data_IF_899593788341
#
_entry.id   IF_899593788341
#
_cell.length_a   1.000
_cell.length_b   1.000
_cell.length_c   1.000
_cell.angle_alpha   90.00
_cell.angle_beta   90.00
_cell.angle_gamma   90.00
#
_symmetry.space_group_name_H-M   'P 1'
#
loop_
_entity.id
_entity.type
_entity.pdbx_description
1 polymer ?
#
# COMPACT_ATOMS: atom_id res chain seq x y z
N UNK A 1 -0.88 -15.67 -29.56
CA UNK A 1 -0.92 -16.35 -28.21
C UNK A 1 0.69 -14.84 -28.23
N UNK A 2 1.05 -14.51 -27.64
CA UNK A 2 2.02 -13.65 -26.94
C UNK A 2 2.65 -14.43 -25.92
N UNK A 3 4.17 -14.42 -26.07
CA UNK A 3 4.64 -15.37 -25.31
C UNK A 3 4.61 -14.57 -24.08
N UNK A 4 3.45 -15.02 -22.73
CA UNK A 4 3.50 -14.72 -21.63
C UNK A 4 5.04 -14.39 -21.46
N UNK A 5 5.36 -13.19 -20.52
CA UNK A 5 6.87 -12.74 -20.03
C UNK A 5 7.07 -14.12 -18.89
N UNK A 6 8.24 -14.43 -19.35
CA UNK A 6 8.84 -15.42 -18.45
C UNK A 6 9.74 -14.57 -17.89
N UNK A 7 9.38 -14.85 -16.34
CA UNK A 7 9.58 -14.36 -15.26
C UNK A 7 11.51 -14.41 -14.93
N UNK A 8 11.93 -13.42 -15.02
CA UNK A 8 13.31 -12.97 -14.99
C UNK A 8 13.59 -13.02 -13.45
N UNK A 9 13.93 -14.03 -12.27
CA UNK A 9 14.04 -13.87 -11.26
C UNK A 9 15.02 -12.70 -10.35
N UNK A 10 16.16 -12.79 -11.17
CA UNK A 10 17.28 -11.96 -10.75
C UNK A 10 17.11 -10.44 -11.00
N UNK A 11 16.34 -10.00 -12.25
CA UNK A 11 15.67 -8.44 -12.25
C UNK A 11 14.62 -8.39 -11.45
N UNK A 12 13.65 -9.23 -11.51
CA UNK A 12 12.62 -8.83 -11.12
C UNK A 12 12.59 -8.67 -9.28
N UNK A 13 13.37 -9.70 -8.84
CA UNK A 13 13.97 -9.42 -7.10
C UNK A 13 14.59 -8.28 -6.93
N UNK A 14 15.67 -7.99 -8.41
CA UNK A 14 16.36 -6.78 -7.84
C UNK A 14 15.63 -5.14 -7.84
N UNK A 15 14.71 -5.51 -9.09
CA UNK A 15 13.67 -4.29 -8.87
C UNK A 15 12.64 -4.08 -7.72
N UNK A 16 11.98 -5.27 -7.20
CA UNK A 16 10.79 -5.41 -6.80
C UNK A 16 11.84 -4.81 -5.19
N UNK A 17 12.87 -5.55 -4.76
CA UNK A 17 14.02 -5.21 -3.77
C UNK A 17 14.32 -3.70 -3.44
N UNK A 18 14.47 -3.20 -4.58
CA UNK A 18 14.93 -1.70 -4.80
C UNK A 18 13.65 -1.21 -4.40
N UNK A 19 12.45 -1.14 -4.88
CA UNK A 19 11.66 -0.57 -4.78
C UNK A 19 11.00 -0.56 -3.04
N UNK A 20 11.01 -1.79 -2.73
CA UNK A 20 10.85 -2.51 -1.33
C UNK A 20 11.40 -1.50 -0.13
N UNK A 21 13.00 -1.30 -0.51
CA UNK A 21 13.74 -0.40 -0.12
C UNK A 21 13.79 1.10 0.06
N UNK A 22 13.65 1.24 -1.18
CA UNK A 22 13.15 2.87 -1.33
C UNK A 22 11.65 3.35 -0.90
N UNK A 23 10.66 2.45 -0.92
CA UNK A 23 9.27 2.82 -0.33
C UNK A 23 9.56 3.06 1.35
N UNK A 24 10.15 1.63 1.75
CA UNK A 24 10.81 1.33 3.36
C UNK A 24 11.62 3.26 3.40
N UNK A 25 12.84 3.52 2.55
CA UNK A 25 13.43 4.76 2.91
C UNK A 25 12.32 6.08 3.23
N UNK A 26 11.51 6.15 1.87
CA UNK A 26 10.23 7.47 1.81
C UNK A 26 9.52 7.38 2.99
N UNK A 27 8.98 6.17 4.01
CA UNK A 27 8.22 6.15 5.14
C UNK A 27 8.76 6.36 6.07
N UNK A 28 10.46 6.06 6.87
CA UNK A 28 11.17 6.19 7.57
C UNK A 28 11.55 7.43 7.40
N UNK A 29 11.88 8.56 6.43
CA UNK A 29 11.86 10.03 6.30
C UNK A 29 11.03 10.42 6.21
N UNK A 30 10.07 10.07 5.86
CA UNK A 30 8.51 11.53 6.16
C UNK A 30 8.35 12.21 7.20
N UNK A 31 9.03 11.68 8.34
CA UNK A 31 8.51 12.38 9.96
C UNK A 31 10.01 13.78 9.78
N UNK A 32 10.76 13.21 8.78
CA UNK A 32 12.08 14.44 9.31
C UNK A 32 12.18 14.77 7.81
N UNK A 33 11.74 14.80 6.28
CA UNK A 33 11.42 15.30 5.63
C UNK A 33 10.20 16.41 5.42
N UNK A 34 10.80 17.74 4.90
CA UNK A 34 9.53 18.99 4.36
C UNK A 34 8.79 18.15 3.60
N UNK A 35 7.28 17.82 3.61
CA UNK A 35 6.80 17.48 2.45
C UNK A 35 6.74 17.82 1.14
N UNK A 36 7.41 19.04 0.60
CA UNK A 36 7.91 19.01 -0.84
C UNK A 36 8.27 17.53 -1.49
N UNK A 37 9.69 17.40 -0.11
CA UNK A 37 10.62 16.20 -0.69
C UNK A 37 9.90 14.74 -0.27
N UNK A 38 9.44 14.61 0.88
CA UNK A 38 8.54 13.36 1.00
C UNK A 38 7.35 13.24 -0.65
N UNK A 39 6.64 14.49 -0.61
CA UNK A 39 6.24 14.03 -1.84
C UNK A 39 6.66 14.27 -3.20
N UNK A 40 7.81 14.56 -3.64
CA UNK A 40 8.66 13.90 -4.93
C UNK A 40 9.07 12.70 -4.41
N UNK A 41 9.65 12.45 -3.72
CA UNK A 41 10.19 11.07 -3.37
C UNK A 41 9.16 9.68 -3.35
N UNK A 42 7.63 10.32 -3.40
CA UNK A 42 6.67 9.24 -3.60
C UNK A 42 6.06 9.38 -4.56
N UNK A 43 6.53 10.42 -5.49
CA UNK A 43 6.16 10.46 -7.68
C UNK A 43 7.17 9.89 -7.70
N UNK A 44 8.58 9.93 -7.73
CA UNK A 44 9.39 9.01 -8.09
C UNK A 44 8.81 7.44 -8.22
N UNK A 45 8.66 7.32 -6.58
CA UNK A 45 8.23 5.79 -6.17
C UNK A 45 7.29 5.12 -7.42
N UNK A 46 6.41 6.13 -7.94
CA UNK A 46 5.05 5.51 -7.91
C UNK A 46 5.37 5.24 -9.52
N UNK A 47 5.81 6.74 -9.91
CA UNK A 47 6.51 6.51 -11.12
C UNK A 47 7.38 5.44 -11.79
N UNK A 48 7.90 4.92 -10.91
CA UNK A 48 9.51 4.19 -11.37
C UNK A 48 8.66 2.66 -11.59
N UNK A 49 7.54 2.40 -10.47
CA UNK A 49 6.97 1.46 -10.33
C UNK A 49 5.88 1.05 -11.47
N UNK A 50 5.41 2.09 -11.59
CA UNK A 50 4.62 2.09 -12.84
C UNK A 50 5.28 1.71 -14.36
N UNK A 51 6.26 2.65 -14.27
CA UNK A 51 7.18 2.08 -15.29
C UNK A 51 7.58 0.83 -15.58
N UNK A 52 7.82 0.08 -14.37
CA UNK A 52 8.47 -1.44 -14.20
C UNK A 52 7.36 -1.88 -14.71
N UNK A 53 6.01 -1.71 -14.06
CA UNK A 53 5.05 -2.56 -14.24
C UNK A 53 4.59 -2.85 -15.53
N UNK A 54 4.39 -1.52 -16.37
CA UNK A 54 4.18 -1.67 -17.81
C UNK A 54 4.91 -2.24 -18.43
N UNK A 55 6.31 -1.56 -18.08
CA UNK A 55 7.66 -1.92 -19.16
C UNK A 55 8.02 -3.69 -19.04
N UNK A 56 7.79 -4.17 -18.02
CA UNK A 56 8.23 -5.73 -17.79
C UNK A 56 6.94 -6.42 -18.13
N UNK A 57 5.98 -6.17 -17.48
CA UNK A 57 4.52 -7.07 -17.35
C UNK A 57 3.77 -6.58 -17.85
N UNK A 58 3.81 -5.28 -18.86
CA UNK A 58 2.84 -4.50 -19.08
C UNK A 58 1.08 -5.02 -18.77
N UNK A 59 1.26 -4.28 -17.63
CA UNK A 59 0.07 -3.94 -16.40
C UNK A 59 0.22 -2.45 -16.71
N UNK A 60 -1.18 -2.02 -17.08
CA UNK A 60 -1.36 -0.29 -17.32
C UNK A 60 -2.23 0.03 -15.85
N UNK A 61 -1.38 0.71 -14.83
CA UNK A 61 -2.18 0.69 -13.65
C UNK A 61 -3.20 1.87 -13.89
N UNK A 62 -4.11 2.03 -13.76
CA UNK A 62 -5.41 2.87 -13.73
C UNK A 62 -5.02 3.59 -12.81
N UNK A 63 -5.41 5.41 -13.41
CA UNK A 63 -4.92 6.51 -12.80
C UNK A 63 -5.34 6.80 -11.37
N UNK A 64 -6.49 6.43 -11.30
CA UNK A 64 -7.04 6.58 -9.72
C UNK A 64 -6.29 5.59 -8.51
N UNK A 65 -5.43 4.40 -9.08
CA UNK A 65 -5.09 3.47 -8.11
C UNK A 65 -3.52 4.46 -7.84
N UNK A 66 -2.84 5.24 -8.90
CA UNK A 66 -1.71 5.64 -8.59
C UNK A 66 -1.99 6.79 -7.55
N UNK A 67 -3.10 7.68 -8.07
CA UNK A 67 -3.83 8.67 -6.92
C UNK A 67 -3.79 8.37 -5.51
N UNK A 68 -4.64 6.50 -5.33
CA UNK A 68 -5.07 6.37 -3.98
C UNK A 68 -3.49 6.43 -3.24
N UNK A 69 -2.25 5.61 -3.69
CA UNK A 69 -0.96 5.65 -3.28
C UNK A 69 -0.51 6.66 -2.85
N UNK A 70 -0.29 7.72 -3.54
CA UNK A 70 0.02 9.07 -3.46
C UNK A 70 -0.91 9.63 -2.46
N UNK A 71 -2.25 9.55 -2.17
CA UNK A 71 -2.90 10.02 -1.17
C UNK A 71 -2.68 9.41 0.37
N UNK A 72 -2.33 8.37 0.21
CA UNK A 72 -1.56 7.65 1.52
C UNK A 72 -0.43 8.10 1.92
N UNK A 73 0.24 8.29 1.16
CA UNK A 73 1.75 8.50 1.53
C UNK A 73 1.95 9.92 2.01
N UNK A 74 0.57 10.98 1.26
CA UNK A 74 0.67 12.35 1.77
C UNK A 74 -0.27 12.67 2.86
N UNK A 75 -1.06 11.72 3.13
CA UNK A 75 -1.53 11.67 5.10
C UNK A 75 -0.89 11.57 5.93
N UNK A 76 0.44 11.05 5.54
CA UNK A 76 1.26 10.56 6.49
C UNK A 76 2.50 12.10 6.61
N UNK A 77 2.68 12.71 5.65
CA UNK A 77 3.75 13.89 5.31
C UNK A 77 2.75 15.13 5.78
N UNK A 78 1.76 15.13 5.45
CA UNK A 78 1.02 15.65 6.16
C UNK A 78 0.38 16.59 7.62
N UNK A 79 0.44 14.78 8.30
CA UNK A 79 -0.14 14.84 9.72
C UNK A 79 1.68 15.49 10.48
N UNK A 80 2.74 15.03 9.93
CA UNK A 80 3.80 15.41 10.40
C UNK A 80 3.96 17.30 10.11
N UNK A 81 4.48 17.17 9.23
CA UNK A 81 4.19 19.03 8.72
C UNK A 81 2.96 20.05 9.80
N UNK A 82 2.27 19.49 9.87
CA UNK A 82 0.79 20.37 10.84
C UNK A 82 0.96 19.89 12.30
N UNK A 83 2.19 18.66 12.77
CA UNK A 83 2.32 18.16 14.00
C UNK A 83 1.05 17.59 14.47
N UNK A 84 -0.06 17.12 14.01
CA UNK A 84 -1.57 16.47 14.00
C UNK A 84 -1.20 15.44 14.88
N UNK A 85 -0.11 14.16 14.76
CA UNK A 85 -0.25 13.16 15.69
C UNK A 85 -0.44 13.07 16.87
N UNK A 86 -0.10 14.49 17.76
CA UNK A 86 -0.14 14.98 19.04
C UNK A 86 -1.81 14.92 19.18
N UNK A 87 -2.49 15.22 17.93
CA UNK A 87 -4.14 16.06 18.18
C UNK A 87 -5.44 14.56 17.96
N UNK A 88 -6.19 15.45 18.83
CA UNK A 88 -7.23 14.69 18.86
C UNK A 88 -8.07 15.06 17.60
N UNK A 89 -8.37 13.97 16.50
CA UNK A 89 -9.73 14.26 15.67
C UNK A 89 -11.24 13.81 15.96
N UNK A 90 -11.96 14.53 16.64
CA UNK A 90 -12.90 13.93 17.12
C UNK A 90 -12.64 13.57 18.53
N UNK A 91 -12.97 11.92 18.44
CA UNK A 91 -12.50 11.34 19.32
C UNK A 91 -11.58 9.87 19.53
N UNK A 92 -10.54 10.12 18.09
CA UNK A 92 -9.50 8.91 17.66
C UNK A 92 -8.47 10.21 17.64
N UNK A 93 -7.36 9.90 17.56
CA UNK A 93 -6.12 10.42 17.43
C UNK A 93 -5.60 10.61 16.17
N UNK A 94 -5.24 10.93 15.28
CA UNK A 94 -4.35 11.42 14.04
C UNK A 94 -3.49 9.53 13.47
N UNK A 95 -3.01 9.94 14.68
CA UNK A 95 -2.21 8.05 14.10
C UNK A 95 -3.15 7.18 14.18
N UNK A 96 -3.96 7.23 14.76
CA UNK A 96 -5.07 5.80 14.43
C UNK A 96 -6.41 6.50 13.34
N UNK A 97 -6.28 7.56 12.86
CA UNK A 97 -6.92 7.77 11.64
C UNK A 97 -6.23 7.71 10.24
N UNK A 98 -4.66 8.17 10.59
CA UNK A 98 -3.93 7.46 9.80
C UNK A 98 -3.67 6.05 9.08
N UNK A 99 -3.35 5.33 10.61
CA UNK A 99 -3.62 4.16 10.39
C UNK A 99 -4.69 3.21 9.96
N UNK A 100 -5.77 3.61 10.44
CA UNK A 100 -7.24 3.75 9.48
C UNK A 100 -7.28 3.38 7.55
N UNK A 101 -7.00 5.06 7.15
CA UNK A 101 -7.35 5.61 6.06
C UNK A 101 -6.12 5.27 5.10
N UNK A 102 -5.08 5.03 5.45
CA UNK A 102 -4.16 4.72 4.19
C UNK A 102 -3.79 3.22 4.06
N UNK A 103 -4.22 2.36 4.94
CA UNK A 103 -4.62 1.14 4.41
C UNK A 103 -5.48 1.00 3.64
N UNK A 104 -6.73 1.59 4.03
CA UNK A 104 -8.24 1.74 3.11
C UNK A 104 -7.75 2.07 1.79
N UNK A 105 -7.20 3.56 1.76
CA UNK A 105 -6.54 3.78 0.24
C UNK A 105 -5.90 2.57 -0.50
N UNK A 106 -5.00 1.80 -0.13
CA UNK A 106 -3.84 1.09 -0.70
C UNK A 106 -4.48 -0.34 -0.77
N UNK A 107 -5.83 -0.42 0.08
CA UNK A 107 -6.52 -2.15 -0.35
C UNK A 107 -6.66 -2.34 -1.23
N UNK A 108 -7.57 -1.49 -2.23
CA UNK A 108 -7.65 -1.59 -3.77
C UNK A 108 -7.11 -1.23 -4.49
N UNK A 109 -5.50 -1.08 -4.49
CA UNK A 109 -4.42 -0.59 -5.40
C UNK A 109 -3.74 -2.64 -5.33
N UNK A 110 -3.75 -3.42 -4.12
CA UNK A 110 -2.86 -4.30 -3.65
C UNK A 110 -3.71 -5.17 -3.98
N UNK A 111 -5.08 -5.22 -3.84
CA UNK A 111 -5.93 -6.03 -4.64
C UNK A 111 -6.23 -6.27 -6.00
N UNK A 112 -5.87 -5.31 -6.75
CA UNK A 112 -6.08 -4.92 -8.42
C UNK A 112 -4.86 -5.07 -8.67
N UNK A 113 -3.48 -4.95 -8.22
CA UNK A 113 -2.34 -6.12 -8.18
C UNK A 113 -2.06 -6.97 -8.21
N UNK A 114 -2.61 -7.90 -6.95
CA UNK A 114 -2.34 -9.02 -7.11
C UNK A 114 -3.09 -9.54 -8.03
N UNK A 115 -4.65 -9.44 -8.59
CA UNK A 115 -5.47 -10.10 -9.23
C UNK A 115 -4.80 -10.31 -10.81
N UNK A 116 -4.22 -8.86 -10.90
CA UNK A 116 -3.50 -8.40 -12.78
C UNK A 116 -2.27 -9.18 -12.91
N UNK A 117 -1.65 -9.00 -11.61
CA UNK A 117 -0.59 -10.26 -11.80
C UNK A 117 -0.47 -11.60 -11.57
N UNK A 118 -1.63 -12.66 -10.85
CA UNK A 118 -2.20 -13.76 -10.95
C UNK A 118 -2.53 -14.12 -12.58
N UNK A 119 -3.57 -12.96 -13.09
CA UNK A 119 -4.05 -13.58 -14.28
C UNK A 119 -2.37 -13.14 -15.64
N UNK A 120 -1.56 -12.38 -15.16
CA UNK A 120 -0.82 -11.99 -16.53
C UNK A 120 0.02 -13.29 -16.64
N UNK A 121 0.63 -14.02 -15.21
CA UNK A 121 1.15 -15.51 -15.27
C UNK A 121 0.19 -16.52 -15.48
N UNK A 122 -0.88 -16.51 -15.72
CA UNK A 122 -2.00 -17.77 -16.05
C UNK A 122 -2.70 -18.37 -14.94
N UNK A 123 -2.79 -17.62 -13.47
CA UNK A 123 -3.39 -17.95 -12.35
C UNK A 123 -4.97 -17.18 -12.58
N UNK A 124 -6.00 -17.84 -12.35
CA UNK A 124 -6.91 -17.31 -12.09
C UNK A 124 -7.89 -17.89 -10.77
N UNK A 125 -7.26 -17.05 -9.56
CA UNK A 125 -7.80 -17.24 -8.01
C UNK A 125 -9.69 -16.69 -7.84
N UNK A 126 -10.25 -17.29 -7.04
CA UNK A 126 -11.68 -16.59 -6.83
C UNK A 126 -11.07 -15.38 -6.06
N UNK A 127 -11.75 -14.27 -6.86
CA UNK A 127 -11.62 -12.90 -6.29
C UNK A 127 -11.41 -12.64 -4.81
N UNK A 128 -12.65 -13.12 -4.04
CA UNK A 128 -12.84 -13.27 -2.73
C UNK A 128 -11.15 -13.95 -1.90
N UNK A 129 -10.69 -14.71 -2.74
CA UNK A 129 -9.49 -15.10 -1.84
C UNK A 129 -7.62 -14.18 -2.11
N UNK A 130 -8.25 -14.03 -3.94
CA UNK A 130 -7.39 -12.25 -4.05
C UNK A 130 -7.05 -11.26 -3.11
N UNK A 131 -8.59 -11.19 -2.60
CA UNK A 131 -8.53 -9.74 -1.45
C UNK A 131 -8.00 -10.28 -0.41
N UNK A 132 -8.64 -11.99 0.10
CA UNK A 132 -7.90 -12.31 1.82
C UNK A 132 -6.29 -12.15 1.20
N UNK A 133 -5.75 -12.51 0.10
CA UNK A 133 -4.03 -12.52 0.20
C UNK A 133 -3.42 -11.14 0.47
N UNK A 134 -4.30 -10.11 -0.58
CA UNK A 134 -4.01 -8.67 -0.64
C UNK A 134 -3.90 -8.38 0.63
N UNK A 135 -4.97 -8.25 1.61
CA UNK A 135 -4.83 -8.18 2.97
C UNK A 135 -3.68 -8.83 3.86
N UNK A 136 -3.73 -9.88 3.93
CA UNK A 136 -2.94 -10.54 4.38
C UNK A 136 -1.33 -9.96 4.32
N UNK A 137 -0.87 -10.02 2.59
CA UNK A 137 0.28 -9.14 2.81
C UNK A 137 0.31 -7.66 2.82
N UNK A 138 -0.67 -6.97 3.08
CA UNK A 138 -0.54 -5.22 3.91
C UNK A 138 -0.03 -5.66 4.89
N UNK A 139 -1.71 -6.94 5.73
CA UNK A 139 -1.05 -6.70 7.42
C UNK A 139 0.40 -7.50 7.58
N UNK A 140 0.95 -8.24 6.80
CA UNK A 140 2.61 -8.35 7.26
C UNK A 140 3.43 -7.23 7.00
N UNK A 141 3.46 -6.09 5.95
CA UNK A 141 3.94 -4.72 5.65
C UNK A 141 3.89 -4.04 6.86
N UNK A 142 2.56 -3.67 7.48
CA UNK A 142 2.07 -2.76 8.18
C UNK A 142 3.07 -3.88 9.93
N UNK A 143 3.02 -4.90 10.20
CA UNK A 143 3.54 -5.28 10.94
C UNK A 143 5.39 -5.15 11.02
N UNK A 144 5.86 -5.34 9.64
CA UNK A 144 7.11 -4.96 9.65
C UNK A 144 7.75 -3.34 9.91
N UNK A 145 6.66 -2.79 9.22
CA UNK A 145 6.89 -1.18 10.02
C UNK A 145 6.51 -0.97 11.04
N UNK A 146 5.86 -1.41 12.10
CA UNK A 146 5.74 -1.35 13.37
C UNK A 146 6.90 -1.63 13.98
N UNK A 147 7.52 -2.96 13.39
CA UNK A 147 9.04 -3.66 13.87
C UNK A 147 10.24 -2.13 13.41
N UNK A 148 9.96 -1.43 12.36
CA UNK A 148 11.29 -0.84 11.80
C UNK A 148 10.52 0.90 12.51
N UNK A 149 9.48 0.90 13.15
CA UNK A 149 9.59 2.15 14.09
C UNK A 149 9.71 1.69 15.17
N UNK A 150 9.99 0.47 16.01
CA UNK A 150 10.55 0.46 16.68
C UNK A 150 12.08 0.20 17.19
N UNK A 151 12.91 0.18 15.67
CA UNK A 151 14.31 0.23 15.62
C UNK A 151 14.61 0.95 15.44
N UNK A 152 13.62 2.49 14.66
CA UNK A 152 13.94 3.65 14.81
C UNK A 152 13.99 4.50 16.47
N UNK A 153 12.73 4.45 16.96
CA UNK A 153 12.97 4.83 18.43
C UNK A 153 14.06 4.17 19.15
N UNK A 154 14.76 3.28 18.85
CA UNK A 154 15.44 2.10 20.22
C UNK A 154 17.49 2.28 19.22
N UNK A 155 17.53 2.38 18.35
CA UNK A 155 18.57 2.32 17.81
C UNK A 155 19.25 3.41 16.74
N UNK A 156 18.10 4.17 15.94
CA UNK A 156 18.51 5.02 15.17
C UNK A 156 18.51 6.53 15.28
N UNK A 157 17.48 6.76 15.66
CA UNK A 157 16.86 8.19 16.29
C UNK A 157 16.33 7.65 18.11
N UNK A 158 17.27 7.34 19.07
CA UNK A 158 17.20 7.14 20.07
C UNK A 158 16.35 7.78 20.99
N UNK A 159 14.87 8.78 20.84
CA UNK A 159 13.74 9.55 21.53
C UNK A 159 13.36 9.10 21.45
N UNK A 160 12.90 8.31 23.33
CA UNK A 160 11.89 7.41 23.60
C UNK A 160 10.62 8.05 23.29
N UNK A 161 9.63 7.31 22.66
CA UNK A 161 7.85 8.54 22.60
C UNK A 161 7.89 9.07 21.23
N UNK A 162 8.94 9.13 20.00
CA UNK A 162 8.58 9.89 19.10
C UNK A 162 8.24 9.14 17.58
N UNK A 163 8.33 7.58 18.10
CA UNK A 163 7.13 6.99 16.94
C UNK A 163 6.54 6.17 18.06
N UNK A 164 6.68 5.40 18.60
CA UNK A 164 5.97 4.67 20.06
C UNK A 164 5.64 5.30 20.96
N UNK A 165 4.51 5.21 20.87
CA UNK A 165 3.46 6.84 21.73
C UNK A 165 2.97 5.58 23.35
N UNK A 166 3.96 4.15 23.39
CA UNK A 166 3.24 3.61 24.34
C UNK A 166 3.33 2.42 24.63
N UNK A 167 2.94 1.29 25.13
CA UNK A 167 3.21 -0.29 25.47
C UNK A 167 1.92 -0.71 24.69
N UNK A 168 0.72 0.16 24.26
CA UNK A 168 -0.01 -0.52 23.55
C UNK A 168 -0.31 0.37 22.09
N UNK A 169 0.51 1.18 21.41
CA UNK A 169 0.40 2.09 20.64
C UNK A 169 0.89 0.59 19.38
N UNK A 170 1.37 -0.20 19.11
CA UNK A 170 1.78 -0.83 18.43
C UNK A 170 0.36 -1.69 18.00
N UNK A 171 -0.35 -2.61 19.30
CA UNK A 171 -1.20 -3.44 18.89
C UNK A 171 -2.05 -2.50 18.26
N UNK A 172 -2.87 -1.17 18.69
CA UNK A 172 -3.87 -0.20 18.27
C UNK A 172 -3.71 0.18 17.09
N UNK A 173 -2.44 0.34 16.87
CA UNK A 173 -2.42 0.46 15.27
C UNK A 173 -2.34 -0.44 14.30
N UNK A 174 -1.70 -1.85 14.12
CA UNK A 174 -2.15 -2.60 13.78
C UNK A 174 -3.84 -3.04 13.91
N UNK A 175 -4.26 -2.84 14.48
CA UNK A 175 -5.94 -3.23 15.06
C UNK A 175 -6.53 -2.21 13.67
N UNK A 176 -5.92 -0.66 13.79
CA UNK A 176 -6.54 0.18 12.91
C UNK A 176 -6.44 -0.47 11.36
N UNK A 177 -5.20 -0.87 11.14
CA UNK A 177 -4.30 -0.90 9.63
C UNK A 177 -5.33 -2.24 9.16
N UNK A 178 -5.77 -3.08 10.65
CA UNK A 178 -6.43 -4.47 9.78
C UNK A 178 -8.06 -3.76 9.27
N UNK A 179 -8.59 -2.68 10.11
CA UNK A 179 -9.99 -2.64 9.99
C UNK A 179 -10.05 -1.42 8.72
N UNK A 180 -8.71 -0.64 8.34
CA UNK A 180 -8.63 -0.20 6.77
C UNK A 180 -8.67 -1.04 5.77
N UNK A 181 -7.88 -2.21 5.83
CA UNK A 181 -7.41 -3.16 5.31
C UNK A 181 -9.00 -3.82 4.46
N UNK A 182 -9.87 -3.93 5.91
CA UNK A 182 -10.97 -5.07 5.47
C UNK A 182 -11.88 -3.95 4.85
N UNK A 183 -12.19 -2.72 5.07
CA UNK A 183 -13.00 -1.76 4.53
C UNK A 183 -12.48 -1.64 3.06
N UNK A 184 -11.36 -1.44 2.64
CA UNK A 184 -10.36 -1.20 1.47
C UNK A 184 -11.11 -2.21 0.74
N UNK A 185 -10.10 -3.40 0.86
CA UNK A 185 -10.62 -4.80 0.48
C UNK A 185 -11.68 -5.08 -0.03
N UNK A 186 -12.67 -4.78 0.79
CA UNK A 186 -14.07 -5.03 0.67
C UNK A 186 -14.67 -4.05 -0.35
N UNK A 187 -14.24 -3.13 -0.45
CA UNK A 187 -14.89 -1.52 -1.67
C UNK A 187 -14.28 -2.48 -3.11
N UNK A 188 -12.84 -2.82 -2.82
CA UNK A 188 -12.29 -3.18 -4.15
C UNK A 188 -12.78 -4.36 -4.12
N UNK A 189 -12.94 -5.48 -4.05
CA UNK A 189 -13.68 -6.72 -3.96
C UNK A 189 -15.12 -6.50 -4.99
N UNK A 190 -15.87 -5.97 -4.11
CA UNK A 190 -17.57 -5.25 -4.58
C UNK A 190 -17.44 -4.79 -6.38
N UNK A 191 -16.56 -3.89 -6.50
CA UNK A 191 -16.13 -3.51 -7.37
C UNK A 191 -15.46 -4.05 -8.67
N UNK A 192 -14.63 -4.80 -8.08
CA UNK A 192 -14.26 -5.61 -9.27
C UNK A 192 -15.18 -6.74 -9.88
N UNK A 193 -15.80 -7.26 -8.96
CA UNK A 193 -17.02 -8.44 -9.34
C UNK A 193 -17.79 -7.91 -9.76
N UNK A 194 -18.45 -6.82 -9.60
CA UNK A 194 -19.55 -6.13 -10.48
C UNK A 194 -18.97 -5.95 -11.99
N UNK A 195 -17.48 -5.07 -12.23
CA UNK A 195 -16.85 -4.99 -13.57
C UNK A 195 -16.94 -6.60 -13.94
N UNK A 196 -16.61 -7.41 -13.75
CA UNK A 196 -16.30 -9.25 -14.15
C UNK A 196 -18.21 -9.32 -14.70
N UNK A 197 -19.03 -9.06 -13.82
CA UNK A 197 -20.42 -9.53 -14.31
C UNK A 197 -20.97 -8.90 -15.37
N UNK A 198 -20.97 -7.22 -15.10
CA UNK A 198 -20.92 -7.04 -16.72
C UNK A 198 -20.72 -7.30 -17.70
N UNK A 199 -19.18 -7.62 -17.66
CA UNK A 199 -18.41 -8.39 -18.85
C UNK A 199 -18.74 -9.23 -19.23
N UNK A 200 -19.05 -10.47 -18.22
CA UNK A 200 -20.09 -11.43 -18.93
C UNK A 200 -20.98 -11.58 -19.58
N UNK A 201 -22.55 -10.60 -18.85
CA UNK A 201 -23.76 -9.94 -19.68
C UNK A 201 -23.19 -9.14 -20.66
N UNK A 202 -22.27 -8.52 -21.15
CA UNK A 202 -21.55 -8.08 -22.63
C UNK A 202 -21.42 -9.00 -23.47
N UNK A 203 -20.66 -10.12 -23.17
CA UNK A 203 -20.14 -11.00 -23.87
C UNK A 203 -21.46 -11.61 -25.21
N UNK A 204 -21.52 -11.42 -26.48
CA UNK A 204 -22.73 -12.03 -27.23
C UNK A 204 -22.49 -13.31 -26.83
N UNK A 205 -23.39 -14.03 -26.98
CA UNK A 205 -23.67 -15.63 -27.26
C UNK A 205 -23.68 -16.16 -28.66
N UNK A 206 -22.33 -17.28 -28.21
CA UNK A 206 -21.57 -17.89 -29.22
C UNK A 206 -22.35 -18.98 -29.54
#
# INVERSE_FOLDING_TARGET
MEKGASLNWRLDFTVIGGLFAFGTYILLKMAYLPLYRSSIYTLLFIGTAWYYLAARWALRIPPLLAVLVYLTAFLDGIGNLLGLYRQKFLFIQYDEFTHSISPALAAPVVVWLLDALLQRFGYRLPLGLVTIFAITIMFTIAGFYEIVELWDDKYMHPVPGMRIHGPYDTPNDLQWNLGGMIVGGTIAWSILRRASLRNRASAPAG
#
